data_IF_051536492259
#
_entry.id   IF_051536492259
#
_cell.length_a   1.000
_cell.length_b   1.000
_cell.length_c   1.000
_cell.angle_alpha   90.00
_cell.angle_beta   90.00
_cell.angle_gamma   90.00
#
_symmetry.space_group_name_H-M   'P 1'
#
loop_
_entity.id
_entity.type
_entity.pdbx_description
1 polymer ?
#
# COMPACT_ATOMS: atom_id res chain seq x y z
N UNK A 1 73.89 78.29 12.56
CA UNK A 1 71.80 78.27 11.81
C UNK A 1 72.62 77.41 10.96
N UNK A 2 71.21 77.00 10.80
CA UNK A 2 69.99 76.40 10.46
C UNK A 2 70.87 74.59 10.20
N UNK A 3 69.83 73.94 10.42
CA UNK A 3 69.83 72.42 9.82
C UNK A 3 69.55 71.64 10.85
N UNK A 4 68.40 71.61 11.64
CA UNK A 4 67.62 70.56 12.54
C UNK A 4 67.13 69.73 11.50
N UNK A 5 66.66 68.53 12.17
CA UNK A 5 66.01 67.91 11.47
C UNK A 5 65.80 67.14 9.96
N UNK A 6 67.08 65.93 10.43
CA UNK A 6 66.74 65.14 9.75
C UNK A 6 66.93 63.47 10.76
N UNK A 7 66.55 64.06 12.03
CA UNK A 7 66.86 62.73 12.74
C UNK A 7 64.76 62.48 13.24
N UNK A 8 64.21 62.85 12.17
CA UNK A 8 63.09 62.63 12.40
C UNK A 8 62.08 61.68 10.83
N UNK A 9 62.84 60.74 10.68
CA UNK A 9 62.36 59.97 9.61
C UNK A 9 62.83 58.33 9.31
N UNK A 10 62.82 58.12 10.81
CA UNK A 10 62.50 56.41 10.73
C UNK A 10 61.89 56.09 12.26
N UNK A 11 61.02 56.88 12.37
CA UNK A 11 60.20 56.62 13.44
C UNK A 11 58.74 56.56 13.38
N UNK A 12 57.96 55.93 11.71
CA UNK A 12 56.61 55.52 12.16
C UNK A 12 56.57 54.46 10.90
N UNK A 13 57.82 53.29 11.12
CA UNK A 13 56.76 52.27 10.19
C UNK A 13 55.66 50.97 11.05
N UNK A 14 55.76 51.39 11.93
CA UNK A 14 55.04 50.62 13.08
C UNK A 14 53.71 51.06 13.56
N UNK A 15 53.09 52.37 12.79
CA UNK A 15 51.94 52.75 13.17
C UNK A 15 50.79 52.96 11.85
N UNK A 16 51.25 51.72 11.41
CA UNK A 16 50.11 50.70 10.48
C UNK A 16 49.03 49.84 11.15
N UNK A 17 48.34 50.82 11.92
CA UNK A 17 47.55 49.88 13.14
C UNK A 17 46.21 49.45 12.46
N UNK A 18 46.43 49.61 11.02
CA UNK A 18 44.74 49.08 10.11
C UNK A 18 45.45 49.19 8.71
N UNK A 19 45.65 47.85 8.34
CA UNK A 19 45.08 47.61 6.95
C UNK A 19 43.60 47.70 7.03
N UNK A 20 42.71 48.08 7.73
CA UNK A 20 41.56 48.57 7.30
C UNK A 20 41.13 47.98 5.31
N UNK A 21 41.05 47.07 5.27
CA UNK A 21 40.82 47.19 3.81
C UNK A 21 39.17 47.10 3.42
N UNK A 22 38.89 48.73 3.84
CA UNK A 22 37.61 49.29 3.74
C UNK A 22 37.93 49.88 2.11
N UNK A 23 37.81 48.64 1.47
CA UNK A 23 36.64 49.10 0.12
C UNK A 23 36.75 47.59 -1.00
N UNK A 24 36.65 46.53 -0.11
CA UNK A 24 36.24 45.17 -1.43
C UNK A 24 34.76 46.42 -1.67
N UNK A 25 34.60 47.15 -2.98
CA UNK A 25 33.71 47.15 -3.49
C UNK A 25 33.21 45.93 -4.39
N UNK A 26 32.32 45.45 -3.51
CA UNK A 26 31.73 43.94 -3.90
C UNK A 26 31.12 44.15 -5.41
N UNK A 27 31.83 44.06 -6.33
CA UNK A 27 31.20 43.78 -7.80
C UNK A 27 29.64 43.64 -7.51
N UNK A 28 28.92 44.23 -8.23
CA UNK A 28 27.50 43.90 -8.44
C UNK A 28 27.32 42.08 -8.84
N UNK A 29 28.71 41.73 -10.00
CA UNK A 29 28.76 40.41 -10.22
C UNK A 29 28.79 39.44 -9.16
N UNK A 30 29.37 39.47 -7.73
CA UNK A 30 28.84 38.99 -6.87
C UNK A 30 26.99 39.16 -5.75
N UNK A 31 26.84 40.36 -5.92
CA UNK A 31 25.13 40.47 -5.88
C UNK A 31 24.45 39.45 -6.35
N UNK A 32 24.83 39.97 -7.56
CA UNK A 32 23.89 39.25 -8.82
C UNK A 32 24.46 37.92 -8.78
N UNK A 33 25.21 36.83 -8.74
CA UNK A 33 25.68 35.36 -8.41
C UNK A 33 25.11 35.01 -7.50
N UNK A 34 25.06 35.47 -6.07
CA UNK A 34 24.30 35.27 -5.27
C UNK A 34 23.03 35.32 -4.76
N UNK A 35 22.19 36.26 -5.76
CA UNK A 35 21.14 36.22 -6.01
C UNK A 35 20.11 35.63 -6.75
N UNK A 36 21.00 34.82 -7.97
CA UNK A 36 20.92 34.10 -8.70
C UNK A 36 20.95 32.56 -8.55
N UNK A 37 22.41 32.42 -7.89
CA UNK A 37 22.01 31.08 -6.92
C UNK A 37 21.43 30.82 -6.35
N UNK A 38 20.85 31.59 -5.42
CA UNK A 38 19.64 31.74 -4.10
C UNK A 38 18.42 31.12 -4.98
N UNK A 39 17.99 31.74 -6.19
CA UNK A 39 16.88 31.78 -7.16
C UNK A 39 16.59 30.53 -7.73
N UNK A 40 18.52 29.94 -8.07
CA UNK A 40 18.18 28.29 -8.91
C UNK A 40 18.31 27.83 -7.61
N UNK A 41 18.70 27.77 -6.57
CA UNK A 41 18.88 26.71 -5.62
C UNK A 41 16.92 26.65 -4.83
N UNK A 42 15.91 27.72 -4.72
CA UNK A 42 15.11 27.48 -4.13
C UNK A 42 14.19 26.93 -5.56
N UNK A 43 14.77 27.23 -7.36
CA UNK A 43 13.61 26.72 -8.00
C UNK A 43 13.92 24.96 -8.35
N UNK A 44 15.21 24.63 -7.93
CA UNK A 44 15.39 23.33 -7.46
C UNK A 44 14.81 22.33 -6.20
N UNK A 45 14.72 23.60 -5.30
CA UNK A 45 14.58 22.87 -3.92
C UNK A 45 12.57 22.32 -4.32
N UNK A 46 11.84 23.40 -4.93
CA UNK A 46 10.71 23.30 -5.34
C UNK A 46 10.74 22.30 -6.11
N UNK A 47 11.62 22.04 -7.82
CA UNK A 47 11.17 20.94 -8.13
C UNK A 47 12.02 19.41 -7.75
N UNK A 48 12.22 19.30 -6.82
CA UNK A 48 12.75 18.36 -5.86
C UNK A 48 11.52 17.83 -5.17
N UNK A 49 10.57 19.11 -4.32
CA UNK A 49 9.35 18.78 -3.90
C UNK A 49 8.40 18.05 -4.73
N UNK A 50 8.28 18.77 -6.17
CA UNK A 50 7.41 18.19 -7.06
C UNK A 50 7.78 16.82 -7.62
N UNK A 51 9.16 16.52 -7.46
CA UNK A 51 9.27 15.21 -8.34
C UNK A 51 9.14 14.15 -6.76
N UNK A 52 8.98 14.44 -5.79
CA UNK A 52 8.81 14.08 -4.94
C UNK A 52 7.02 13.21 -4.29
N UNK A 53 6.65 14.46 -4.47
CA UNK A 53 5.45 14.28 -4.85
C UNK A 53 4.60 13.69 -5.92
N UNK A 54 5.24 13.75 -7.23
CA UNK A 54 4.86 12.85 -7.99
C UNK A 54 5.62 11.68 -7.81
N UNK A 55 6.28 11.24 -7.52
CA UNK A 55 6.88 9.65 -6.89
C UNK A 55 6.18 8.97 -5.98
N UNK A 56 5.50 9.76 -4.90
CA UNK A 56 4.88 8.73 -4.49
C UNK A 56 3.42 8.80 -4.48
N UNK A 57 2.88 9.56 -5.47
CA UNK A 57 1.24 9.75 -6.29
C UNK A 57 1.74 8.31 -7.23
N UNK A 58 2.96 8.03 -7.71
CA UNK A 58 3.25 7.13 -8.72
C UNK A 58 2.90 5.54 -8.24
N UNK A 59 3.78 5.67 -6.98
CA UNK A 59 3.70 5.11 -6.21
C UNK A 59 2.59 4.46 -5.60
N UNK A 60 2.16 5.22 -4.38
CA UNK A 60 0.85 5.19 -4.66
C UNK A 60 -0.38 4.42 -5.30
N UNK A 61 -0.43 5.21 -6.33
CA UNK A 61 -1.11 4.57 -7.47
C UNK A 61 -0.86 3.03 -7.96
N UNK A 62 0.81 2.58 -8.18
CA UNK A 62 0.52 1.38 -8.17
C UNK A 62 0.53 0.42 -7.25
N UNK A 63 0.41 0.85 -6.04
CA UNK A 63 0.37 -0.09 -4.90
C UNK A 63 -1.44 -0.28 -4.72
N UNK A 64 -1.87 1.11 -4.83
CA UNK A 64 -3.21 0.37 -5.17
C UNK A 64 -3.87 -0.56 -6.42
N UNK A 65 -3.31 0.10 -7.29
CA UNK A 65 -3.73 -1.22 -8.47
C UNK A 65 -3.31 -2.59 -7.90
N UNK A 66 -2.10 -3.40 -7.47
CA UNK A 66 -2.26 -4.03 -7.19
C UNK A 66 -2.77 -4.78 -5.72
N UNK A 67 -3.28 -3.99 -4.87
CA UNK A 67 -4.49 -4.22 -4.03
C UNK A 67 -6.18 -4.42 -4.48
N UNK A 68 -6.45 -3.45 -6.09
CA UNK A 68 -7.42 -3.84 -6.48
C UNK A 68 -7.43 -5.02 -7.27
N UNK A 69 -6.14 -5.55 -7.58
CA UNK A 69 -6.10 -6.84 -8.80
C UNK A 69 -6.42 -8.26 -7.73
N UNK A 70 -5.66 -8.01 -6.25
CA UNK A 70 -6.03 -9.09 -5.61
C UNK A 70 -7.50 -9.40 -5.06
N UNK A 71 -8.23 -8.37 -4.53
CA UNK A 71 -9.64 -8.06 -4.14
C UNK A 71 -10.68 -8.88 -5.47
N UNK A 72 -10.27 -8.41 -7.06
CA UNK A 72 -11.31 -8.99 -8.25
C UNK A 72 -11.10 -10.39 -8.15
N UNK A 73 -9.62 -11.13 -7.72
CA UNK A 73 -9.37 -12.49 -8.03
C UNK A 73 -10.11 -13.30 -6.76
N UNK A 74 -10.44 -12.86 -5.97
CA UNK A 74 -10.86 -13.04 -4.01
C UNK A 74 -12.50 -13.35 -4.72
N UNK A 75 -12.63 -12.00 -5.40
CA UNK A 75 -14.02 -11.78 -5.28
C UNK A 75 -14.56 -13.32 -6.46
N UNK A 76 -13.59 -13.33 -7.69
CA UNK A 76 -14.21 -13.87 -8.55
C UNK A 76 -14.27 -16.05 -8.69
N UNK A 77 -13.06 -15.92 -7.46
CA UNK A 77 -12.92 -17.14 -6.74
C UNK A 77 -13.87 -17.56 -6.25
N UNK A 78 -14.36 -16.65 -4.99
CA UNK A 78 -15.85 -16.76 -3.93
C UNK A 78 -17.07 -16.97 -4.90
N UNK A 79 -17.11 -16.48 -5.71
CA UNK A 79 -18.55 -16.14 -7.19
C UNK A 79 -18.19 -17.86 -7.47
N UNK A 80 -17.20 -18.12 -8.12
CA UNK A 80 -17.32 -19.68 -8.36
C UNK A 80 -17.70 -20.37 -7.85
N UNK A 81 -17.49 -20.49 -6.24
CA UNK A 81 -17.27 -20.96 -5.38
C UNK A 81 -18.89 -21.46 -4.92
N UNK A 82 -19.39 -19.97 -4.66
CA UNK A 82 -20.71 -19.96 -4.67
C UNK A 82 -21.74 -20.52 -5.43
N UNK A 83 -21.07 -20.44 -6.75
CA UNK A 83 -22.06 -21.43 -7.76
C UNK A 83 -21.79 -22.73 -7.39
N UNK A 84 -21.08 -23.12 -7.56
CA UNK A 84 -20.92 -24.67 -7.36
C UNK A 84 -21.49 -25.08 -6.35
N UNK A 85 -21.51 -24.70 -4.72
CA UNK A 85 -22.00 -24.93 -3.93
C UNK A 85 -23.65 -24.95 -3.83
N UNK A 86 -24.26 -23.43 -4.38
CA UNK A 86 -25.62 -23.46 -5.13
C UNK A 86 -26.12 -24.27 -5.91
N UNK A 87 -25.15 -24.33 -6.77
CA UNK A 87 -25.81 -25.96 -7.90
C UNK A 87 -25.93 -27.47 -7.36
N UNK A 88 -24.71 -27.96 -6.43
CA UNK A 88 -24.93 -28.94 -5.68
C UNK A 88 -26.41 -28.92 -4.79
N UNK A 89 -26.82 -27.69 -4.17
CA UNK A 89 -28.34 -27.41 -3.11
C UNK A 89 -29.29 -27.54 -4.03
N UNK A 90 -29.63 -27.25 -5.49
CA UNK A 90 -30.48 -27.27 -6.46
C UNK A 90 -30.73 -28.75 -6.75
N UNK A 91 -29.59 -29.36 -7.20
CA UNK A 91 -28.83 -31.02 -7.68
C UNK A 91 -29.94 -31.74 -6.66
N UNK A 92 -29.63 -31.61 -5.44
CA UNK A 92 -30.24 -32.03 -4.15
C UNK A 92 -31.56 -32.06 -3.57
N UNK A 93 -32.13 -31.00 -4.32
CA UNK A 93 -33.79 -30.73 -4.25
C UNK A 93 -34.48 -31.30 -5.28
N UNK A 94 -33.35 -31.59 -6.37
CA UNK A 94 -34.32 -32.22 -7.29
C UNK A 94 -34.29 -33.97 -7.33
N UNK A 95 -32.82 -34.41 -6.63
CA UNK A 95 -32.59 -36.02 -6.04
C UNK A 95 -32.22 -35.79 -4.74
N UNK A 96 -33.18 -36.30 -4.48
CA UNK A 96 -32.93 -36.96 -2.52
C UNK A 96 -31.73 -37.89 -2.43
N UNK A 97 -31.05 -38.35 -3.33
CA UNK A 97 -29.98 -39.30 -3.30
C UNK A 97 -28.54 -38.28 -3.16
N UNK A 98 -28.69 -36.81 -3.29
CA UNK A 98 -27.63 -35.96 -3.66
C UNK A 98 -27.66 -35.15 -2.54
N UNK A 99 -26.08 -35.44 -1.77
CA UNK A 99 -26.37 -34.43 -0.30
C UNK A 99 -26.29 -32.79 -0.31
N UNK A 100 -26.68 -32.28 0.58
CA UNK A 100 -26.91 -30.47 0.59
C UNK A 100 -25.49 -30.18 1.15
N UNK A 101 -24.65 -30.79 0.97
CA UNK A 101 -22.88 -30.28 2.04
C UNK A 101 -21.96 -30.55 0.86
N UNK A 102 -21.00 -29.92 0.56
CA UNK A 102 -19.90 -30.21 0.19
C UNK A 102 -18.62 -30.11 0.76
N UNK A 103 -18.18 -30.82 1.06
CA UNK A 103 -16.22 -30.94 2.00
C UNK A 103 -15.55 -29.90 1.18
N UNK A 104 -15.30 -28.40 2.01
CA UNK A 104 -13.87 -27.59 1.83
C UNK A 104 -12.77 -28.88 0.39
N UNK A 105 -12.81 -29.67 0.89
CA UNK A 105 -10.90 -30.25 0.32
C UNK A 105 -11.62 -30.49 -0.95
N UNK A 106 -12.99 -31.04 -1.42
CA UNK A 106 -13.94 -31.42 -3.01
C UNK A 106 -13.43 -30.41 -3.56
N UNK A 107 -13.97 -29.45 -2.73
CA UNK A 107 -14.19 -28.03 -3.56
C UNK A 107 -13.02 -27.43 -4.23
N UNK A 108 -12.45 -27.48 -3.23
CA UNK A 108 -10.20 -26.49 -3.37
C UNK A 108 -10.35 -27.43 -4.71
N UNK A 109 -10.20 -28.87 -4.73
CA UNK A 109 -9.46 -29.92 -4.88
C UNK A 109 -10.30 -29.90 -6.65
N UNK A 110 -11.61 -29.15 -7.15
CA UNK A 110 -11.95 -29.18 -8.35
C UNK A 110 -12.42 -28.14 -8.95
N UNK A 111 -11.87 -26.54 -8.09
CA UNK A 111 -11.70 -25.27 -9.06
C UNK A 111 -9.93 -25.05 -8.96
N UNK A 112 -9.06 -25.53 -8.03
CA UNK A 112 -8.03 -25.10 -8.33
C UNK A 112 -7.10 -26.83 -8.66
N UNK A 113 -6.30 -26.35 -10.01
CA UNK A 113 -5.86 -27.89 -10.59
C UNK A 113 -4.43 -28.02 -9.42
N UNK A 114 -3.57 -28.90 -9.55
CA UNK A 114 -2.97 -29.31 -8.72
C UNK A 114 -1.24 -28.38 -8.96
N UNK A 115 -1.39 -28.08 -10.14
CA UNK A 115 -0.03 -27.03 -10.71
C UNK A 115 -0.11 -25.69 -10.13
N UNK A 116 -1.52 -25.37 -9.78
CA UNK A 116 -1.67 -23.55 -9.24
C UNK A 116 -1.98 -23.65 -7.93
N UNK A 117 -1.77 -25.29 -7.22
CA UNK A 117 -2.28 -24.74 -5.98
C UNK A 117 -0.91 -24.02 -4.46
N UNK A 118 -0.11 -23.62 -5.37
CA UNK A 118 1.05 -22.90 -4.10
C UNK A 118 0.48 -21.34 -5.20
N UNK A 119 0.45 -20.74 -5.99
CA UNK A 119 0.07 -19.51 -6.77
C UNK A 119 -1.07 -19.29 -6.52
N UNK A 120 -2.47 -20.13 -6.32
CA UNK A 120 -3.37 -19.78 -5.80
C UNK A 120 -4.03 -19.39 -3.99
N UNK A 121 -3.15 -20.55 -2.98
CA UNK A 121 -3.21 -20.44 -1.93
C UNK A 121 -3.72 -19.40 -0.99
N UNK A 122 -3.21 -18.08 -1.03
CA UNK A 122 -2.84 -17.10 -0.27
C UNK A 122 -4.26 -16.27 -1.09
N UNK A 123 -4.80 -16.52 -2.40
CA UNK A 123 -6.26 -16.35 -2.67
C UNK A 123 -7.51 -16.88 -2.11
N UNK A 124 -6.98 -18.02 -2.35
CA UNK A 124 -8.24 -19.50 -1.28
C UNK A 124 -8.28 -19.04 0.19
N UNK A 125 -7.06 -19.00 1.19
CA UNK A 125 -7.38 -18.46 2.53
C UNK A 125 -7.98 -17.21 2.92
N UNK A 126 -7.89 -16.16 1.71
CA UNK A 126 -8.40 -14.75 2.34
C UNK A 126 -9.98 -15.36 1.53
N UNK A 127 -10.62 -15.97 0.35
CA UNK A 127 -11.58 -16.06 0.43
C UNK A 127 -12.39 -17.38 1.32
N UNK A 128 -11.84 -17.83 1.89
CA UNK A 128 -12.58 -19.24 2.98
C UNK A 128 -12.49 -17.75 4.47
N UNK A 129 -11.85 -16.77 4.45
CA UNK A 129 -11.72 -15.92 5.81
C UNK A 129 -12.89 -15.17 5.28
N UNK A 130 -13.32 -14.28 4.09
CA UNK A 130 -14.36 -14.22 3.65
C UNK A 130 -16.05 -14.86 3.98
N UNK A 131 -15.52 -15.92 3.88
CA UNK A 131 -16.80 -16.64 3.98
C UNK A 131 -17.10 -16.99 5.63
N UNK A 132 -16.15 -17.37 6.14
CA UNK A 132 -16.34 -17.72 7.65
C UNK A 132 -16.44 -16.08 8.17
N UNK A 133 -16.24 -15.41 7.75
CA UNK A 133 -16.37 -14.08 8.52
C UNK A 133 -18.16 -13.70 8.02
N UNK A 134 -18.96 -14.29 7.10
CA UNK A 134 -20.36 -14.41 7.18
C UNK A 134 -20.65 -12.99 5.96
N UNK A 135 -19.46 -13.01 5.06
CA UNK A 135 -19.88 -11.62 4.46
C UNK A 135 -20.50 -12.31 2.81
N UNK A 136 -20.18 -13.99 2.83
CA UNK A 136 -20.70 -14.72 1.66
C UNK A 136 -22.34 -15.21 2.21
N UNK A 137 -23.25 -15.79 1.48
CA UNK A 137 -23.98 -16.76 1.49
C UNK A 137 -24.25 -18.08 1.90
N UNK A 138 -22.34 -18.56 2.52
CA UNK A 138 -22.25 -19.65 2.37
C UNK A 138 -21.79 -20.20 3.78
N UNK A 139 -21.82 -20.94 4.62
CA UNK A 139 -21.76 -20.87 6.10
C UNK A 139 -20.74 -22.44 6.19
N UNK A 140 -19.96 -22.35 7.09
CA UNK A 140 -18.73 -23.33 7.26
C UNK A 140 -19.61 -23.85 8.74
N UNK A 141 -19.50 -25.36 8.51
CA UNK A 141 -20.10 -25.95 9.68
C UNK A 141 -19.18 -27.38 10.08
N UNK A 142 -18.53 -27.94 11.25
CA UNK A 142 -18.05 -29.12 11.52
C UNK A 142 -18.53 -29.71 11.41
N UNK A 143 -18.63 -30.60 10.74
CA UNK A 143 -19.60 -32.25 11.01
C UNK A 143 -18.84 -33.48 10.52
N UNK A 144 -19.10 -34.36 11.48
CA UNK A 144 -18.20 -35.56 11.22
C UNK A 144 -18.63 -36.77 10.21
N UNK A 145 -17.72 -36.63 9.58
CA UNK A 145 -17.65 -37.50 8.12
C UNK A 145 -17.64 -38.39 8.33
N UNK A 146 -17.92 -40.31 7.77
CA UNK A 146 -16.80 -41.49 7.89
C UNK A 146 -15.90 -41.49 9.19
N UNK A 147 -16.42 -40.63 10.62
CA UNK A 147 -15.85 -41.23 11.32
C UNK A 147 -14.51 -39.92 11.40
N UNK A 148 -14.61 -38.98 10.37
CA UNK A 148 -13.72 -37.78 11.12
C UNK A 148 -14.18 -36.30 10.67
N UNK A 149 -13.78 -35.44 11.52
CA UNK A 149 -13.58 -34.13 11.52
C UNK A 149 -13.82 -32.87 10.38
N UNK A 150 -14.64 -32.85 9.67
CA UNK A 150 -14.70 -32.52 7.94
C UNK A 150 -15.54 -31.13 8.51
N UNK A 151 -14.85 -29.88 7.83
CA UNK A 151 -15.12 -28.97 7.64
C UNK A 151 -16.10 -28.80 6.59
N UNK A 152 -17.58 -28.64 5.96
CA UNK A 152 -18.45 -28.70 5.43
C UNK A 152 -19.06 -27.32 4.76
N UNK A 153 -19.09 -26.96 3.64
CA UNK A 153 -20.19 -26.11 3.27
C UNK A 153 -21.76 -26.24 3.23
N UNK A 154 -22.37 -25.09 3.74
CA UNK A 154 -23.68 -25.36 3.20
C UNK A 154 -24.23 -24.21 2.82
N UNK A 155 -25.06 -24.11 1.89
CA UNK A 155 -25.94 -22.82 1.72
C UNK A 155 -26.74 -22.38 2.51
N UNK A 156 -26.43 -21.26 3.30
CA UNK A 156 -27.44 -20.42 3.51
C UNK A 156 -28.27 -19.61 2.79
N UNK A 157 -29.51 -20.40 2.98
CA UNK A 157 -30.74 -19.60 2.36
C UNK A 157 -31.43 -18.30 3.68
N UNK A 158 -31.05 -17.07 3.25
CA UNK A 158 -31.36 -15.93 4.57
C UNK A 158 -32.52 -16.66 5.44
N UNK A 159 -32.46 -16.21 6.22
CA UNK A 159 -33.71 -16.67 7.90
C UNK A 159 -35.01 -16.30 7.67
N UNK A 160 -35.46 -16.69 7.08
CA UNK A 160 -37.36 -15.86 6.68
C UNK A 160 -37.83 -16.33 8.46
N UNK A 161 -37.69 -14.99 9.48
CA UNK A 161 -38.12 -15.03 10.64
C UNK A 161 -38.89 -15.41 10.70
N UNK A 162 -40.22 -16.66 11.17
CA UNK A 162 -41.19 -16.87 11.54
C UNK A 162 -41.15 -15.99 13.12
N UNK A 163 -42.04 -15.16 13.02
CA UNK A 163 -41.93 -14.57 14.35
C UNK A 163 -43.00 -15.67 15.45
N UNK A 164 -42.20 -15.57 16.57
CA UNK A 164 -42.61 -16.68 17.82
C UNK A 164 -42.22 -15.26 18.59
N UNK A 165 -44.28 -15.59 18.74
CA UNK A 165 -44.85 -14.98 19.76
C UNK A 165 -45.28 -15.72 20.95
N UNK A 166 -44.22 -15.04 22.61
CA UNK A 166 -44.64 -15.93 23.63
C UNK A 166 -45.91 -16.38 23.77
N UNK A 167 -47.22 -16.96 24.18
CA UNK A 167 -48.21 -17.31 24.58
C UNK A 167 -47.78 -17.03 26.32
#
# INVERSE_FOLDING_TARGET
VRGLDANLKVANASDVKFLESIHLQRSFVCRLRNAVVQTIVRLLLIFLVIAVLWGLYLYAKLWLKQKRERKTQVFELVEKISEMVQQQMLDSQTNWRVEPFLPIPHVRDSLIKPQDRDRMRPVWEQAVQFIDAGESRIRTENQLLHGQDCEVWRWTSLPTSPGSSPA
#
